data_IF_973650089027
#
_entry.id   IF_973650089027
#
_cell.length_a   1.000
_cell.length_b   1.000
_cell.length_c   1.000
_cell.angle_alpha   90.00
_cell.angle_beta   90.00
_cell.angle_gamma   90.00
#
_symmetry.space_group_name_H-M   'P 1'
#
loop_
_entity.id
_entity.type
_entity.pdbx_description
1 polymer ?
#
# COMPACT_ATOMS: atom_id res chain seq x y z
N UNK A 1 27.74 8.56 61.89
CA UNK A 1 27.21 9.59 61.17
C UNK A 1 28.14 9.52 59.51
N UNK A 2 28.93 8.65 59.00
CA UNK A 2 28.87 7.79 57.78
C UNK A 2 27.98 7.02 57.04
N UNK A 3 28.24 6.08 57.66
CA UNK A 3 27.93 4.97 57.11
C UNK A 3 26.06 4.86 56.60
N UNK A 4 25.28 5.81 57.01
CA UNK A 4 24.08 6.22 56.54
C UNK A 4 24.01 6.87 54.87
N UNK A 5 25.31 7.54 54.56
CA UNK A 5 25.53 8.44 53.63
C UNK A 5 26.06 7.15 52.45
N UNK A 6 26.83 6.56 52.40
CA UNK A 6 26.93 5.48 52.01
C UNK A 6 25.56 4.29 50.94
N UNK A 7 25.27 4.51 52.34
CA UNK A 7 23.90 3.43 51.98
C UNK A 7 23.15 4.28 51.25
N UNK A 8 22.84 5.37 51.85
CA UNK A 8 21.63 6.15 50.84
C UNK A 8 21.70 6.57 49.49
N UNK A 9 23.58 7.27 49.15
CA UNK A 9 24.18 6.79 47.84
C UNK A 9 23.91 5.97 47.06
N UNK A 10 24.05 4.39 47.52
CA UNK A 10 24.48 3.30 46.91
C UNK A 10 22.58 3.19 46.54
N UNK A 11 21.54 3.44 47.03
CA UNK A 11 20.06 3.47 46.99
C UNK A 11 20.05 4.50 45.95
N UNK A 12 19.74 5.54 45.74
CA UNK A 12 20.39 6.49 44.89
C UNK A 12 20.86 6.42 43.60
N UNK A 13 22.03 5.27 43.21
CA UNK A 13 22.32 4.71 41.98
C UNK A 13 21.55 3.38 41.57
N UNK A 14 21.20 2.76 42.73
CA UNK A 14 20.19 1.91 41.98
C UNK A 14 18.79 2.30 41.62
N UNK A 15 18.25 3.13 42.21
CA UNK A 15 17.17 4.04 41.69
C UNK A 15 17.09 4.59 40.30
N UNK A 16 18.28 5.48 40.00
CA UNK A 16 18.69 5.67 39.13
C UNK A 16 18.79 4.98 37.76
N UNK A 17 19.73 3.26 38.02
CA UNK A 17 19.53 2.82 37.27
C UNK A 17 18.71 1.82 36.69
N UNK A 18 17.59 1.51 37.36
CA UNK A 18 16.25 1.24 37.37
C UNK A 18 15.32 2.13 36.66
N UNK A 19 15.44 3.17 36.56
CA UNK A 19 14.96 4.30 35.94
C UNK A 19 15.28 4.52 34.96
N UNK A 20 16.34 4.53 34.57
CA UNK A 20 17.23 4.47 32.58
C UNK A 20 17.15 2.86 32.35
N UNK A 21 17.13 1.78 33.49
CA UNK A 21 15.99 0.42 32.25
C UNK A 21 14.85 0.59 32.26
N UNK A 22 13.97 1.28 32.72
CA UNK A 22 12.91 1.76 32.35
C UNK A 22 12.68 2.18 31.52
N UNK A 23 13.39 3.66 31.55
CA UNK A 23 13.53 4.64 29.81
C UNK A 23 13.40 3.70 28.95
N UNK A 24 14.76 2.68 29.16
CA UNK A 24 15.22 2.47 27.82
C UNK A 24 14.21 1.11 27.33
N UNK A 25 13.18 0.85 28.50
CA UNK A 25 12.44 -0.46 27.84
C UNK A 25 11.26 0.21 26.87
N UNK A 26 10.46 1.86 27.62
CA UNK A 26 9.65 2.60 26.96
C UNK A 26 10.18 3.44 25.98
N UNK A 27 11.59 3.67 25.51
CA UNK A 27 11.85 3.92 24.17
C UNK A 27 12.40 3.03 23.09
N UNK A 28 12.06 1.86 23.81
CA UNK A 28 12.71 0.53 22.95
C UNK A 28 11.48 -0.48 23.15
N UNK A 29 10.60 0.48 23.11
CA UNK A 29 9.45 -0.72 22.62
C UNK A 29 9.11 -0.66 20.90
N UNK A 30 9.71 -1.59 20.40
CA UNK A 30 9.81 -1.50 18.81
C UNK A 30 8.67 -1.91 18.66
N UNK A 31 7.52 -0.96 18.20
CA UNK A 31 6.63 -1.36 17.65
C UNK A 31 7.00 -2.61 16.24
N UNK A 32 6.64 -3.45 16.31
CA UNK A 32 6.86 -4.70 15.17
C UNK A 32 6.82 -3.73 14.08
N UNK A 33 8.16 -3.93 13.17
CA UNK A 33 8.55 -3.06 12.15
C UNK A 33 7.02 -3.40 11.19
N UNK A 34 6.13 -2.34 10.64
CA UNK A 34 4.94 -2.59 10.04
C UNK A 34 5.53 -1.84 8.17
N UNK A 35 5.06 -3.31 7.71
CA UNK A 35 5.28 -2.92 6.22
C UNK A 35 4.34 -1.41 5.97
N UNK A 36 5.24 -0.50 4.99
CA UNK A 36 4.82 0.75 5.12
C UNK A 36 4.32 0.50 3.07
N UNK A 37 3.15 0.53 3.10
CA UNK A 37 2.64 0.79 1.52
C UNK A 37 1.91 2.22 1.39
N UNK A 38 2.46 2.56 0.20
CA UNK A 38 1.56 3.69 -0.54
C UNK A 38 1.42 3.74 -1.64
N UNK A 39 0.21 3.75 -1.53
CA UNK A 39 -0.85 3.84 -3.28
C UNK A 39 -0.92 5.45 -3.49
N UNK A 40 0.02 5.52 -5.21
CA UNK A 40 -0.32 6.08 -5.82
C UNK A 40 -1.28 6.29 -7.34
N UNK A 41 -2.37 6.57 -7.19
CA UNK A 41 -3.85 6.11 -8.08
C UNK A 41 -4.06 7.67 -8.48
N UNK A 42 -5.00 7.45 -9.71
CA UNK A 42 -4.91 9.18 -10.37
C UNK A 42 -6.60 9.50 -9.64
N UNK A 43 -7.13 10.25 -9.09
CA UNK A 43 -8.09 10.85 -8.62
C UNK A 43 -8.17 10.06 -7.32
N UNK A 44 -7.16 9.55 -6.43
CA UNK A 44 -7.47 9.35 -5.19
C UNK A 44 -8.04 9.41 -4.51
N UNK A 45 -8.80 10.21 -3.98
CA UNK A 45 -10.28 10.92 -3.49
C UNK A 45 -11.74 10.57 -3.94
N UNK A 46 -11.68 10.05 -5.45
CA UNK A 46 -12.97 9.48 -5.99
C UNK A 46 -13.34 8.04 -5.37
N UNK A 47 -14.44 7.73 -5.58
CA UNK A 47 -15.41 7.14 -4.62
C UNK A 47 -15.48 5.66 -5.58
N UNK A 48 -14.50 5.94 -6.56
CA UNK A 48 -14.36 4.25 -7.45
C UNK A 48 -13.02 3.65 -6.67
N UNK A 49 -12.53 4.04 -5.51
CA UNK A 49 -11.23 3.35 -4.86
C UNK A 49 -11.76 3.21 -3.49
N UNK A 50 -13.54 3.60 -3.54
CA UNK A 50 -14.12 2.86 -1.53
C UNK A 50 -13.47 1.76 -1.60
N UNK A 51 -14.23 0.58 -2.30
CA UNK A 51 -13.89 -0.64 -2.29
C UNK A 51 -12.24 -0.95 -2.29
N UNK A 52 -11.73 -0.75 -3.22
CA UNK A 52 -9.92 -1.16 -3.20
C UNK A 52 -9.53 -0.78 -1.22
N UNK A 53 -10.15 0.84 -1.13
CA UNK A 53 -9.54 1.16 0.34
C UNK A 53 -10.12 0.29 1.59
N UNK A 54 -11.32 -0.52 1.63
CA UNK A 54 -12.12 -1.15 2.25
C UNK A 54 -11.10 -2.54 2.46
N UNK A 55 -10.66 -3.16 1.08
CA UNK A 55 -9.89 -4.67 0.76
C UNK A 55 -8.32 -4.04 1.49
N UNK A 56 -8.01 -3.05 1.62
CA UNK A 56 -6.30 -2.59 1.68
C UNK A 56 -6.53 -2.48 3.17
N UNK A 57 -7.96 -1.74 4.10
CA UNK A 57 -7.73 -1.47 5.38
C UNK A 57 -7.85 -3.06 5.85
N UNK A 58 -8.62 -4.17 5.49
CA UNK A 58 -9.17 -5.60 6.06
C UNK A 58 -7.33 -5.99 5.92
N UNK A 59 -6.57 -6.00 4.64
CA UNK A 59 -5.30 -6.73 4.78
C UNK A 59 -4.21 -5.70 5.62
N UNK A 60 -4.29 -4.47 5.86
CA UNK A 60 -3.42 -3.81 7.03
C UNK A 60 -3.77 -4.57 7.93
N UNK A 61 -4.66 -4.95 8.68
CA UNK A 61 -5.27 -5.50 9.73
C UNK A 61 -4.31 -6.81 10.46
N UNK A 62 -4.93 -7.64 8.59
CA UNK A 62 -4.20 -9.03 8.42
C UNK A 62 -2.89 -9.30 8.67
N UNK A 63 -2.41 -8.35 7.71
CA UNK A 63 -0.97 -8.48 7.40
C UNK A 63 -0.02 -7.77 8.39
N UNK A 64 -0.19 -6.99 9.13
CA UNK A 64 0.48 -5.80 10.25
C UNK A 64 0.83 -4.84 9.28
N UNK A 65 0.23 -4.26 8.30
CA UNK A 65 0.71 -3.30 7.38
C UNK A 65 0.18 -2.02 7.22
N UNK A 66 0.88 -1.05 7.39
CA UNK A 66 0.23 0.17 7.06
C UNK A 66 0.45 0.91 5.93
N UNK A 67 -0.93 1.46 5.53
CA UNK A 67 -0.96 1.95 4.21
C UNK A 67 -1.59 3.35 4.08
N UNK A 68 -1.08 4.16 3.35
CA UNK A 68 -0.99 5.37 2.84
C UNK A 68 -1.96 5.84 1.13
N UNK A 69 -2.58 5.97 1.35
CA UNK A 69 -3.61 6.57 -0.06
C UNK A 69 -2.81 8.22 0.01
N UNK A 70 -1.81 8.17 -1.22
CA UNK A 70 -1.27 9.51 -1.56
C UNK A 70 -2.42 10.80 -2.14
N UNK A 71 -2.78 11.36 -1.41
CA UNK A 71 -3.57 12.70 -1.83
C UNK A 71 -2.82 13.30 -3.04
N UNK A 72 -3.61 12.55 -4.62
CA UNK A 72 -3.49 12.84 -6.37
C UNK A 72 -4.82 13.57 -6.32
N UNK A 73 -4.65 14.64 -6.98
CA UNK A 73 -5.54 15.20 -7.86
C UNK A 73 -5.82 14.87 -9.11
N UNK A 74 -5.75 15.17 -10.38
CA UNK A 74 -5.26 14.46 -11.69
C UNK A 74 -3.76 14.22 -12.32
N UNK A 75 -3.52 13.08 -11.85
CA UNK A 75 -1.91 12.47 -12.45
C UNK A 75 -2.10 12.79 -13.93
N UNK A 76 -0.96 14.13 -14.33
CA UNK A 76 -1.35 14.45 -15.75
C UNK A 76 0.16 14.15 -17.16
N UNK A 77 1.01 13.29 -16.14
CA UNK A 77 2.03 12.87 -17.00
C UNK A 77 3.16 11.86 -15.86
N UNK A 78 3.58 10.59 -16.64
CA UNK A 78 4.03 9.72 -16.23
C UNK A 78 5.31 10.24 -15.07
N UNK A 79 5.93 11.56 -15.37
CA UNK A 79 6.68 12.12 -14.70
C UNK A 79 6.29 13.07 -13.28
N UNK A 80 4.84 13.21 -13.48
CA UNK A 80 4.63 13.26 -12.00
C UNK A 80 3.75 11.75 -10.95
N UNK A 81 3.59 10.68 -11.86
CA UNK A 81 3.65 9.80 -11.49
C UNK A 81 4.75 9.33 -10.74
N UNK A 82 6.20 8.88 -11.27
CA UNK A 82 7.72 9.17 -11.07
C UNK A 82 7.70 9.88 -9.56
N UNK A 83 7.53 11.63 -9.35
CA UNK A 83 7.71 11.99 -8.73
C UNK A 83 7.16 12.00 -7.49
N UNK A 84 5.70 11.36 -7.82
CA UNK A 84 5.35 10.81 -6.36
C UNK A 84 5.13 9.70 -5.89
N UNK A 85 5.94 8.44 -6.74
CA UNK A 85 6.28 7.14 -6.37
C UNK A 85 7.82 7.21 -5.54
N UNK A 86 8.37 8.21 -5.98
CA UNK A 86 10.04 8.25 -5.80
C UNK A 86 9.91 9.11 -4.04
N UNK A 87 9.01 10.15 -4.33
CA UNK A 87 8.70 10.89 -2.46
C UNK A 87 8.36 9.75 -1.99
N UNK A 88 7.51 9.18 -1.99
CA UNK A 88 6.91 7.66 -0.95
C UNK A 88 8.21 7.10 -0.79
N UNK A 89 8.86 6.45 -1.73
CA UNK A 89 9.89 5.80 -1.37
C UNK A 89 10.79 6.62 -0.35
N UNK A 90 11.01 7.41 -1.09
CA UNK A 90 12.19 8.59 0.29
C UNK A 90 11.54 8.91 1.46
N UNK A 91 10.20 8.84 1.75
CA UNK A 91 9.69 8.63 2.99
C UNK A 91 9.36 7.01 3.65
N UNK A 92 10.22 6.20 3.13
CA UNK A 92 10.42 5.45 3.46
C UNK A 92 8.86 4.21 3.46
N UNK A 93 8.41 4.64 2.35
CA UNK A 93 7.10 2.99 1.71
C UNK A 93 8.43 2.05 1.31
N UNK A 94 7.86 0.65 1.95
CA UNK A 94 8.42 -0.77 1.48
C UNK A 94 7.95 -1.43 0.15
N UNK A 95 6.92 -1.12 0.21
CA UNK A 95 6.11 -1.16 -1.02
C UNK A 95 5.11 0.14 -1.77
N UNK A 96 5.08 -0.01 -3.21
CA UNK A 96 4.30 1.14 -4.00
C UNK A 96 3.22 0.40 -4.47
N UNK A 97 1.75 0.43 -4.61
CA UNK A 97 0.28 0.23 -5.36
C UNK A 97 0.25 1.24 -6.19
N UNK A 98 0.56 1.30 -7.52
CA UNK A 98 0.58 2.28 -8.84
C UNK A 98 -0.46 2.06 -9.54
N UNK A 99 -1.43 2.76 -10.16
CA UNK A 99 -2.28 2.90 -11.48
C UNK A 99 -1.18 3.69 -11.94
N UNK A 100 -0.92 3.34 -13.44
CA UNK A 100 -0.13 4.19 -14.55
C UNK A 100 -1.01 4.73 -15.60
N UNK A 101 -0.55 5.68 -16.21
CA UNK A 101 -1.95 6.51 -17.03
C UNK A 101 -1.30 5.85 -18.48
N UNK A 102 -0.06 5.48 -18.55
CA UNK A 102 0.77 5.08 -19.45
C UNK A 102 1.91 4.02 -19.51
N UNK A 103 1.15 2.76 -20.23
CA UNK A 103 2.06 1.78 -20.23
C UNK A 103 3.49 1.70 -21.08
N UNK A 104 3.03 2.77 -22.22
CA UNK A 104 4.65 2.58 -22.70
C UNK A 104 5.56 3.31 -22.42
N UNK A 105 6.78 3.35 -22.31
CA UNK A 105 7.97 4.20 -21.80
C UNK A 105 7.98 4.04 -20.07
N UNK A 106 7.25 3.56 -19.26
CA UNK A 106 7.31 2.91 -18.08
C UNK A 106 8.31 2.44 -17.55
N UNK A 107 8.56 1.44 -17.81
CA UNK A 107 9.79 0.19 -18.11
C UNK A 107 11.06 0.61 -17.42
N UNK A 108 11.88 1.65 -17.99
CA UNK A 108 12.89 2.23 -16.81
C UNK A 108 12.40 2.57 -15.66
N UNK A 109 11.61 3.55 -15.23
CA UNK A 109 11.13 4.41 -14.56
C UNK A 109 11.16 3.27 -13.37
N UNK A 110 9.99 1.99 -13.70
CA UNK A 110 9.46 0.93 -12.95
C UNK A 110 11.18 0.22 -12.55
N UNK A 111 11.94 0.23 -13.29
CA UNK A 111 13.14 -0.82 -12.67
C UNK A 111 13.75 0.17 -11.98
N UNK A 112 13.96 1.38 -12.31
CA UNK A 112 14.77 2.26 -10.96
C UNK A 112 13.97 1.88 -9.73
N UNK A 113 12.80 2.30 -9.44
CA UNK A 113 12.01 2.78 -8.51
C UNK A 113 11.89 1.06 -7.85
N UNK A 114 11.80 -0.04 -8.12
CA UNK A 114 12.11 -1.60 -8.18
C UNK A 114 13.13 -1.72 -7.39
N UNK A 115 14.11 -1.51 -7.58
CA UNK A 115 15.54 -1.16 -6.52
C UNK A 115 15.46 -1.10 -5.03
N UNK A 116 14.24 -0.23 -4.99
CA UNK A 116 14.71 0.53 -3.84
C UNK A 116 12.97 0.08 -2.79
N UNK A 117 12.01 -0.23 -3.52
CA UNK A 117 10.57 -0.45 -3.01
C UNK A 117 10.06 -1.74 -3.78
N UNK A 118 9.03 -2.72 -3.12
CA UNK A 118 8.61 -3.71 -4.41
C UNK A 118 7.11 -2.80 -4.87
N UNK A 119 7.21 -3.12 -6.14
CA UNK A 119 6.33 -2.06 -6.99
C UNK A 119 4.77 -3.36 -7.54
N UNK A 120 3.75 -2.95 -7.18
CA UNK A 120 2.40 -3.68 -7.82
C UNK A 120 1.42 -2.71 -8.57
N UNK A 121 1.22 -2.94 -10.00
CA UNK A 121 0.66 -2.46 -10.65
C UNK A 121 -1.18 -2.59 -10.47
N UNK A 122 -2.11 -1.88 -10.48
CA UNK A 122 -3.06 -1.74 -10.43
C UNK A 122 -4.32 -1.46 -11.34
N UNK A 123 -4.87 -2.36 -12.00
CA UNK A 123 -5.43 -1.11 -13.35
C UNK A 123 -4.54 -0.87 -14.55
N UNK A 124 -3.62 -1.31 -14.58
CA UNK A 124 -2.60 -0.99 -15.34
C UNK A 124 -1.64 -2.19 -15.72
N UNK A 125 -0.89 -2.04 -17.06
CA UNK A 125 -0.21 -3.17 -17.51
C UNK A 125 1.33 -2.80 -17.50
N UNK A 126 2.17 -3.39 -17.19
CA UNK A 126 3.66 -3.77 -17.94
C UNK A 126 4.14 -3.69 -19.29
N UNK A 127 4.69 -2.55 -19.31
CA UNK A 127 5.67 -2.52 -20.41
C UNK A 127 6.21 -4.30 -21.11
N UNK A 128 5.35 -4.93 -21.80
CA UNK A 128 6.31 -6.35 -22.61
C UNK A 128 7.59 -5.97 -22.66
N UNK A 129 7.90 -5.08 -23.02
CA UNK A 129 9.95 -5.10 -23.85
C UNK A 129 10.70 -5.50 -22.72
N UNK A 130 10.29 -5.11 -21.60
CA UNK A 130 11.59 -5.49 -20.70
C UNK A 130 11.05 -6.95 -19.61
N UNK A 131 11.53 -7.70 -20.39
CA UNK A 131 11.30 -9.42 -19.85
C UNK A 131 11.49 -9.55 -18.12
N UNK A 132 12.34 -8.70 -17.93
CA UNK A 132 13.25 -8.77 -16.49
C UNK A 132 12.64 -8.35 -15.26
N UNK A 133 11.67 -7.37 -15.15
CA UNK A 133 10.48 -6.63 -14.46
C UNK A 133 10.42 -7.39 -13.87
N UNK A 134 10.52 -7.43 -12.34
CA UNK A 134 9.68 -8.68 -11.78
C UNK A 134 8.30 -7.71 -10.90
N UNK A 135 7.86 -7.20 -11.81
CA UNK A 135 6.66 -6.05 -10.90
C UNK A 135 5.59 -7.07 -11.38
N UNK A 136 4.65 -7.39 -10.33
CA UNK A 136 3.11 -7.65 -10.16
C UNK A 136 2.33 -6.69 -10.74
N UNK A 137 1.21 -7.52 -11.10
CA UNK A 137 -0.16 -6.59 -11.74
C UNK A 137 -1.45 -7.36 -11.47
N UNK A 138 -1.98 -6.33 -10.87
CA UNK A 138 -3.66 -6.72 -10.55
C UNK A 138 -4.71 -6.08 -11.93
N UNK A 139 -5.16 -6.80 -12.31
CA UNK A 139 -6.37 -5.95 -13.57
C UNK A 139 -6.98 -6.86 -13.49
N UNK A 140 -8.57 -5.54 -13.80
CA UNK A 140 -9.71 -6.91 -13.95
C UNK A 140 -9.56 -6.92 -15.61
N UNK A 141 -10.28 -8.84 -15.58
CA UNK A 141 -10.54 -9.03 -16.78
C UNK A 141 -11.27 -8.26 -17.87
N UNK A 142 -11.11 -7.10 -18.47
CA UNK A 142 -12.74 -6.99 -19.12
C UNK A 142 -13.24 -7.74 -20.13
N UNK A 143 -12.71 -8.07 -21.03
CA UNK A 143 -13.54 -8.95 -21.63
C UNK A 143 -14.43 -10.12 -21.65
N UNK A 144 -13.28 -10.96 -20.20
CA UNK A 144 -14.38 -11.82 -19.28
C UNK A 144 -15.77 -11.10 -18.62
N UNK A 145 -15.41 -9.95 -18.28
CA UNK A 145 -16.30 -9.30 -17.51
C UNK A 145 -17.36 -8.74 -18.57
N UNK A 146 -17.11 -8.28 -19.49
CA UNK A 146 -18.15 -7.42 -20.39
C UNK A 146 -18.36 -9.17 -21.19
N UNK A 147 -18.42 -10.13 -21.24
CA UNK A 147 -18.57 -11.54 -21.25
C UNK A 147 -20.12 -11.78 -20.19
N UNK A 148 -19.58 -11.91 -19.26
CA UNK A 148 -20.09 -12.56 -18.01
C UNK A 148 -21.78 -11.67 -17.94
N UNK A 149 -21.21 -10.08 -18.00
CA UNK A 149 -22.36 -9.01 -17.77
C UNK A 149 -23.41 -9.35 -19.11
N UNK A 150 -22.97 -9.52 -20.25
CA UNK A 150 -23.48 -9.92 -21.66
C UNK A 150 -24.52 -11.01 -21.66
N UNK A 151 -24.67 -11.99 -21.29
CA UNK A 151 -24.67 -13.26 -20.66
C UNK A 151 -26.04 -13.05 -20.12
N UNK A 152 -25.76 -12.19 -18.62
CA UNK A 152 -26.51 -11.88 -17.71
C UNK A 152 -27.79 -11.17 -18.01
N UNK A 153 -27.97 -10.11 -19.14
CA UNK A 153 -28.61 -9.91 -19.43
C UNK A 153 -29.41 -10.59 -20.09
N UNK A 154 -28.84 -11.15 -21.06
CA UNK A 154 -29.60 -12.19 -22.24
C UNK A 154 -30.36 -13.18 -21.58
N UNK A 155 -29.93 -13.53 -20.40
CA UNK A 155 -30.23 -14.70 -19.28
C UNK A 155 -31.60 -14.08 -18.96
N UNK A 156 -31.62 -12.91 -18.19
CA UNK A 156 -32.53 -12.05 -17.48
C UNK A 156 -33.63 -11.60 -18.10
N UNK A 157 -33.84 -11.67 -19.49
CA UNK A 157 -34.03 -10.89 -20.66
C UNK A 157 -35.27 -12.76 -21.50
N UNK A 158 -34.42 -13.31 -21.57
CA UNK A 158 -35.09 -14.76 -21.91
C UNK A 158 -36.44 -14.89 -20.67
N UNK A 159 -35.80 -14.92 -19.54
CA UNK A 159 -36.79 -14.77 -18.34
C UNK A 159 -38.03 -14.15 -18.47
N UNK A 160 -37.90 -12.99 -18.88
CA UNK A 160 -38.66 -11.58 -18.44
C UNK A 160 -39.82 -12.57 -19.90
N UNK A 161 -39.44 -12.85 -21.05
CA UNK A 161 -40.09 -13.19 -22.49
C UNK A 161 -40.77 -14.45 -22.18
N UNK A 162 -40.10 -15.26 -21.43
CA UNK A 162 -41.24 -16.58 -21.23
C UNK A 162 -42.32 -16.48 -20.11
N UNK A 163 -42.09 -15.06 -19.24
CA UNK A 163 -43.30 -14.96 -17.89
C UNK A 163 -44.42 -13.91 -18.54
N UNK A 164 -44.21 -13.43 -19.64
CA UNK A 164 -45.21 -12.36 -20.87
C UNK A 164 -46.24 -13.58 -22.02
N UNK A 165 -45.80 -14.68 -21.73
CA UNK A 165 -46.22 -15.44 -22.60
C UNK A 165 -47.19 -16.51 -22.01
N UNK A 166 -46.87 -16.77 -20.52
CA UNK A 166 -47.85 -17.67 -19.83
C UNK A 166 -49.22 -16.87 -19.19
#
# INVERSE_FOLDING_TARGET
MKENSIFTTGLFVVALLLLFLSLGRLLGENDPERFKVSVVVDHSNSDVWSSFKMGLTAAGRAYNMEYNFVSTDRLVSIQQENISMQREIQSGADGIIAELRATEGTGPLLNALGKNAEIMLVDSQKETTEPDLNISSVNVEEEALGKALAEQVLHSTLHKEKKRIG
#
